data_IF_293734311932
#
_entry.id   IF_293734311932
#
_cell.length_a   1.000
_cell.length_b   1.000
_cell.length_c   1.000
_cell.angle_alpha   90.00
_cell.angle_beta   90.00
_cell.angle_gamma   90.00
#
_symmetry.space_group_name_H-M   'P 1'
#
loop_
_entity.id
_entity.type
_entity.pdbx_description
1 polymer ?
#
# COMPACT_ATOMS: atom_id res chain seq x y z
N UNK A 1 -18.32 -5.46 -12.54
CA UNK A 1 -17.12 -4.12 -13.40
C UNK A 1 -15.92 -3.62 -12.01
N UNK A 2 -17.09 -2.79 -11.57
CA UNK A 2 -16.19 -1.65 -10.59
C UNK A 2 -15.30 -2.82 -9.45
N UNK A 3 -15.56 -3.45 -9.18
CA UNK A 3 -14.55 -4.32 -8.11
C UNK A 3 -13.17 -4.47 -8.92
N UNK A 4 -13.77 -5.49 -10.08
CA UNK A 4 -12.22 -5.52 -10.83
C UNK A 4 -11.42 -4.93 -10.96
N UNK A 5 -12.05 -3.45 -11.82
CA UNK A 5 -11.39 -2.21 -11.82
C UNK A 5 -10.75 -1.48 -10.72
N UNK A 6 -11.27 -1.49 -9.69
CA UNK A 6 -10.26 -1.32 -8.48
C UNK A 6 -9.49 -2.05 -8.00
N UNK A 7 -9.58 -3.21 -7.87
CA UNK A 7 -8.38 -4.41 -7.75
C UNK A 7 -7.30 -4.03 -8.78
N UNK A 8 -7.53 -3.80 -10.41
CA UNK A 8 -6.43 -4.00 -11.22
C UNK A 8 -5.24 -2.30 -11.06
N UNK A 9 -6.71 -1.40 -10.84
CA UNK A 9 -5.89 -0.05 -10.51
C UNK A 9 -5.25 -0.12 -9.34
N UNK A 10 -5.62 -0.61 -8.05
CA UNK A 10 -4.66 -0.77 -7.00
C UNK A 10 -3.58 -1.22 -7.37
N UNK A 11 -3.19 -2.42 -7.73
CA UNK A 11 -2.34 -3.69 -8.04
C UNK A 11 -1.47 -2.90 -9.61
N UNK A 12 -1.77 -2.16 -10.61
CA UNK A 12 -1.01 -1.15 -11.60
C UNK A 12 -1.01 -0.20 -11.20
N UNK A 13 -1.14 0.41 -10.35
CA UNK A 13 -0.46 2.43 -10.24
C UNK A 13 0.12 2.03 -9.05
N UNK A 14 -0.11 1.55 -7.94
CA UNK A 14 0.35 1.56 -6.87
C UNK A 14 2.05 0.47 -6.54
N UNK A 15 1.77 -0.41 -7.33
CA UNK A 15 3.32 -1.31 -7.68
C UNK A 15 4.27 -0.76 -8.31
N UNK A 16 3.80 0.35 -9.56
CA UNK A 16 4.96 1.05 -10.29
C UNK A 16 5.30 2.04 -9.68
N UNK A 17 4.20 2.96 -8.70
CA UNK A 17 4.69 3.68 -7.74
C UNK A 17 5.35 3.60 -6.97
N UNK A 18 4.94 2.72 -6.02
CA UNK A 18 6.54 2.01 -5.69
C UNK A 18 7.82 2.14 -5.93
N UNK A 19 8.04 1.32 -7.13
CA UNK A 19 9.04 0.57 -7.69
C UNK A 19 9.34 2.14 -8.14
N UNK A 20 9.09 3.03 -8.93
CA UNK A 20 9.54 4.68 -9.14
C UNK A 20 9.99 5.18 -7.94
N UNK A 21 9.11 5.08 -7.10
CA UNK A 21 9.86 5.82 -5.35
C UNK A 21 11.26 5.30 -5.43
N UNK A 22 11.15 3.73 -5.30
CA UNK A 22 12.45 3.21 -5.10
C UNK A 22 13.49 3.20 -5.77
N UNK A 23 13.35 3.68 -7.35
CA UNK A 23 14.57 3.90 -8.25
C UNK A 23 14.94 5.71 -8.26
N UNK A 24 13.88 6.16 -7.97
CA UNK A 24 14.40 7.86 -7.70
C UNK A 24 15.61 8.05 -6.11
N UNK A 25 14.78 7.65 -5.14
CA UNK A 25 15.44 7.45 -4.21
C UNK A 25 17.19 6.85 -3.99
N UNK A 26 16.58 5.52 -5.05
CA UNK A 26 18.03 4.66 -4.91
C UNK A 26 19.15 5.68 -5.44
N UNK A 27 18.75 6.30 -6.81
CA UNK A 27 19.31 6.77 -7.66
C UNK A 27 19.90 8.47 -7.41
N UNK A 28 18.99 8.68 -6.51
CA UNK A 28 19.79 9.95 -5.29
C UNK A 28 20.67 9.31 -4.42
N UNK A 29 20.37 8.43 -4.21
CA UNK A 29 21.14 7.73 -3.00
C UNK A 29 22.77 7.07 -3.86
N UNK A 30 22.76 6.95 -4.87
CA UNK A 30 23.89 6.64 -5.52
C UNK A 30 24.91 7.83 -6.13
N UNK A 31 23.55 9.18 -6.80
CA UNK A 31 24.56 10.07 -6.96
C UNK A 31 25.37 11.35 -5.89
N UNK A 32 24.87 11.30 -4.73
CA UNK A 32 25.32 11.91 -3.61
C UNK A 32 26.12 11.42 -2.72
N UNK A 33 27.84 12.14 -2.78
CA UNK A 33 28.69 11.41 -2.51
C UNK A 33 28.57 11.82 -0.80
N UNK A 34 29.31 10.96 -0.41
CA UNK A 34 29.20 10.38 1.33
C UNK A 34 28.46 8.96 1.99
N UNK A 35 28.85 8.93 2.92
CA UNK A 35 28.90 7.46 3.30
C UNK A 35 27.36 7.19 3.39
N UNK A 36 26.47 5.80 3.41
CA UNK A 36 25.29 5.85 3.75
C UNK A 36 24.10 6.06 5.05
N UNK A 37 25.29 6.46 5.84
CA UNK A 37 24.39 6.98 7.44
C UNK A 37 24.92 8.21 7.14
N UNK A 38 25.08 9.02 6.51
CA UNK A 38 24.99 10.61 6.57
C UNK A 38 23.76 11.27 6.80
N UNK A 39 22.79 11.58 7.75
CA UNK A 39 21.70 12.15 7.89
C UNK A 39 20.78 12.39 6.75
N UNK A 40 21.83 13.68 5.90
CA UNK A 40 21.40 14.33 5.15
C UNK A 40 21.27 13.32 3.75
N UNK A 41 22.02 12.88 3.43
CA UNK A 41 22.10 11.89 2.31
C UNK A 41 20.61 10.67 2.85
N UNK A 42 20.39 10.42 3.63
CA UNK A 42 19.86 9.34 3.91
C UNK A 42 17.89 10.35 3.69
N UNK A 43 17.97 11.91 4.57
CA UNK A 43 16.97 12.82 4.45
C UNK A 43 16.71 12.85 2.54
N UNK A 44 17.84 13.08 1.77
CA UNK A 44 17.44 13.25 0.72
C UNK A 44 17.14 12.47 -0.31
N UNK A 45 17.51 11.02 0.06
CA UNK A 45 16.69 9.75 -0.43
C UNK A 45 15.69 9.20 0.24
N UNK A 46 15.39 9.69 1.46
CA UNK A 46 13.81 9.39 2.17
C UNK A 46 12.62 10.14 1.21
N UNK A 47 13.03 11.77 1.45
CA UNK A 47 12.21 12.77 0.42
C UNK A 47 12.10 11.87 -0.87
N UNK A 48 13.26 11.65 -1.65
CA UNK A 48 13.02 11.96 -2.95
C UNK A 48 11.94 10.12 -3.21
N UNK A 49 12.51 9.50 -2.77
CA UNK A 49 11.22 7.77 -2.80
C UNK A 49 10.21 8.45 -2.47
N UNK A 50 10.03 9.04 -1.31
CA UNK A 50 8.52 9.42 -0.82
C UNK A 50 7.69 10.52 -2.08
N UNK A 51 8.87 11.11 -3.17
CA UNK A 51 8.14 12.21 -3.76
C UNK A 51 7.91 11.03 -4.91
N UNK A 52 8.28 9.96 -5.15
CA UNK A 52 7.75 9.01 -6.68
C UNK A 52 6.92 8.11 -6.04
N UNK A 53 6.93 7.55 -4.42
CA UNK A 53 5.22 6.74 -4.22
C UNK A 53 4.23 8.16 -4.11
N UNK A 54 4.42 9.14 -3.80
CA UNK A 54 3.70 9.93 -3.71
C UNK A 54 2.72 9.93 -4.57
N UNK A 55 3.47 10.56 -6.03
CA UNK A 55 2.71 10.15 -7.36
C UNK A 55 2.05 9.14 -7.81
N UNK A 56 2.61 8.01 -7.36
CA UNK A 56 1.84 6.49 -7.74
C UNK A 56 0.45 6.64 -6.67
N UNK A 57 0.80 6.96 -5.33
CA UNK A 57 -0.77 6.71 -4.90
C UNK A 57 -1.49 8.18 -4.91
N UNK A 58 -1.35 9.34 -5.62
CA UNK A 58 -1.85 10.44 -5.89
C UNK A 58 -2.90 10.32 -7.57
N UNK A 59 -2.27 9.69 -8.15
CA UNK A 59 -2.69 9.09 -9.58
C UNK A 59 -3.62 7.93 -9.17
N UNK A 60 -3.39 7.05 -7.94
CA UNK A 60 -4.25 6.07 -7.69
C UNK A 60 -5.57 6.41 -6.97
N UNK A 61 -4.97 7.40 -6.21
CA UNK A 61 -6.62 7.99 -5.53
C UNK A 61 -7.20 9.02 -6.33
N UNK A 62 -6.81 9.59 -7.00
CA UNK A 62 -7.91 10.02 -8.36
C UNK A 62 -8.35 8.83 -9.40
N UNK A 63 -7.61 8.00 -9.67
CA UNK A 63 -8.30 7.01 -10.80
C UNK A 63 -9.77 6.41 -10.05
N UNK A 64 -9.75 6.14 -8.64
CA UNK A 64 -10.72 5.26 -7.76
C UNK A 64 -11.60 6.33 -8.01
N UNK A 65 -11.35 7.50 -7.36
CA UNK A 65 -12.60 8.98 -7.37
C UNK A 65 -13.38 8.50 -8.72
N UNK A 66 -12.46 8.34 -9.52
CA UNK A 66 -13.17 8.59 -10.95
C UNK A 66 -14.44 7.34 -11.22
N UNK A 67 -13.49 6.28 -10.84
CA UNK A 67 -14.54 4.91 -10.84
C UNK A 67 -15.72 4.73 -10.23
N UNK A 68 -15.44 5.49 -8.69
CA UNK A 68 -16.41 5.51 -7.98
C UNK A 68 -17.84 6.94 -8.10
N UNK A 69 -17.32 7.52 -9.20
CA UNK A 69 -17.75 8.73 -9.19
C UNK A 69 -18.03 9.96 -8.26
N UNK A 70 -17.13 9.56 -7.34
CA UNK A 70 -16.75 10.51 -6.05
C UNK A 70 -16.42 12.16 -6.52
N UNK A 71 -17.10 13.03 -5.98
CA UNK A 71 -17.28 14.41 -6.04
C UNK A 71 -15.95 14.88 -5.19
N UNK A 72 -15.42 14.16 -4.66
CA UNK A 72 -13.97 15.31 -4.01
C UNK A 72 -12.33 14.31 -4.40
N UNK A 73 -12.31 14.31 -6.04
CA UNK A 73 -11.58 13.86 -6.68
C UNK A 73 -10.06 14.36 -6.34
N UNK A 74 -9.68 15.54 -6.25
CA UNK A 74 -8.20 15.88 -5.93
C UNK A 74 -8.38 15.52 -4.52
N UNK A 75 -9.18 15.83 -3.44
CA UNK A 75 -9.20 15.42 -2.08
C UNK A 75 -8.43 13.76 -1.94
N UNK A 76 -9.33 13.03 -2.73
CA UNK A 76 -9.01 11.33 -2.85
C UNK A 76 -7.23 11.23 -3.19
N UNK A 77 -7.22 12.10 -4.35
CA UNK A 77 -5.79 11.89 -4.94
C UNK A 77 -4.09 12.62 -3.55
N UNK A 78 -5.28 13.25 -2.93
CA UNK A 78 -3.89 13.87 -1.81
C UNK A 78 -3.89 12.82 -0.94
N UNK A 79 -4.96 12.32 -0.83
CA UNK A 79 -5.25 11.86 0.70
C UNK A 79 -4.24 9.99 0.29
N UNK A 80 -4.67 9.68 -0.88
CA UNK A 80 -4.06 8.41 -1.63
C UNK A 80 -2.02 8.68 -1.65
N UNK A 81 -2.15 9.71 -2.26
CA UNK A 81 -0.82 9.98 -2.20
C UNK A 81 -0.24 10.27 -0.58
N UNK A 82 -0.72 10.72 0.19
CA UNK A 82 -0.24 11.05 1.60
C UNK A 82 -0.26 9.66 2.19
N UNK A 83 -1.03 9.00 1.98
CA UNK A 83 -1.60 7.69 2.48
C UNK A 83 -0.40 6.64 2.59
N UNK A 84 -0.36 5.81 0.75
CA UNK A 84 0.55 5.01 0.51
C UNK A 84 1.80 5.50 0.26
N UNK A 85 1.99 6.78 0.11
CA UNK A 85 4.06 7.28 0.94
C UNK A 85 4.41 7.25 2.03
N UNK A 86 3.50 7.69 2.77
CA UNK A 86 4.06 7.73 3.75
C UNK A 86 3.84 6.07 4.65
N UNK A 87 3.16 5.40 4.72
CA UNK A 87 2.90 3.84 4.74
C UNK A 87 3.99 3.05 4.23
N UNK A 88 4.35 3.81 3.20
CA UNK A 88 5.22 2.41 2.48
C UNK A 88 6.61 2.93 3.18
N UNK A 89 6.91 4.34 3.03
CA UNK A 89 8.02 4.71 3.88
C UNK A 89 8.42 4.31 4.96
N UNK A 90 7.98 4.70 5.64
CA UNK A 90 7.88 4.16 7.29
C UNK A 90 7.43 2.44 7.16
N UNK A 91 6.77 1.63 6.57
CA UNK A 91 7.05 0.34 6.66
C UNK A 91 8.54 -0.26 5.63
N UNK A 92 8.93 0.26 4.79
CA UNK A 92 10.41 -0.01 4.24
C UNK A 92 11.55 0.25 5.60
N UNK A 93 11.30 1.36 5.93
CA UNK A 93 12.18 1.71 7.34
C UNK A 93 12.42 0.97 8.37
N UNK A 94 11.14 0.47 8.66
CA UNK A 94 11.11 -0.19 9.56
C UNK A 94 11.71 -1.87 9.20
N UNK A 95 11.27 -2.45 8.21
CA UNK A 95 11.77 -3.62 7.22
C UNK A 95 13.41 -3.45 7.63
N UNK A 96 14.15 -2.01 6.90
CA UNK A 96 15.33 -2.41 6.99
C UNK A 96 15.97 -2.28 8.13
N UNK A 97 15.12 -1.71 9.32
CA UNK A 97 16.22 -1.87 11.14
C UNK A 97 15.74 -3.08 11.82
N UNK A 98 14.70 -3.75 11.37
CA UNK A 98 14.18 -5.31 11.82
C UNK A 98 15.16 -6.27 11.04
N UNK A 99 15.37 -5.98 9.67
CA UNK A 99 16.43 -6.72 9.11
C UNK A 99 17.55 -6.95 9.62
N UNK A 100 18.39 -5.88 9.42
CA UNK A 100 19.67 -5.56 10.33
C UNK A 100 19.62 -6.29 12.12
N UNK A 101 18.72 -6.09 12.78
CA UNK A 101 18.65 -6.63 13.86
C UNK A 101 18.34 -7.62 13.69
N UNK A 102 17.46 -8.41 13.16
CA UNK A 102 16.92 -9.83 13.34
C UNK A 102 18.07 -10.75 12.78
N UNK A 103 18.48 -10.41 11.28
CA UNK A 103 19.06 -10.98 10.40
C UNK A 103 20.79 -10.69 10.79
N UNK A 104 20.67 -9.81 10.27
CA UNK A 104 22.62 -9.62 10.73
C UNK A 104 22.90 -9.45 11.80
N UNK A 105 22.22 -8.96 12.86
CA UNK A 105 22.97 -8.90 14.49
C UNK A 105 22.96 -10.28 15.07
N UNK A 106 22.24 -11.61 14.42
CA UNK A 106 21.36 -12.30 15.58
C UNK A 106 20.65 -12.35 16.68
N UNK A 107 19.71 -11.23 17.05
CA UNK A 107 19.78 -10.69 17.33
C UNK A 107 18.24 -11.14 18.11
N UNK A 108 17.20 -11.22 17.20
CA UNK A 108 16.30 -12.18 17.21
C UNK A 108 15.94 -13.71 17.60
N UNK A 109 15.01 -14.12 18.08
CA UNK A 109 14.33 -15.93 17.65
C UNK A 109 14.98 -16.76 17.03
N UNK A 110 15.73 -17.69 16.93
CA UNK A 110 16.25 -18.72 16.37
C UNK A 110 15.50 -19.41 15.37
N UNK A 111 14.38 -18.30 14.47
CA UNK A 111 13.59 -18.77 13.40
C UNK A 111 14.51 -19.42 12.00
N UNK A 112 13.63 -20.14 11.42
CA UNK A 112 14.25 -20.24 10.11
C UNK A 112 13.91 -18.90 9.37
N UNK A 113 14.09 -18.10 8.04
CA UNK A 113 14.38 -17.70 7.31
C UNK A 113 12.92 -17.05 6.78
N UNK A 114 12.84 -17.97 6.35
CA UNK A 114 11.39 -17.77 5.73
C UNK A 114 10.18 -17.62 6.79
N UNK A 115 10.06 -18.33 7.87
CA UNK A 115 9.13 -17.93 9.02
C UNK A 115 9.33 -15.91 9.44
N UNK A 116 10.67 -15.69 9.17
CA UNK A 116 11.05 -14.34 10.05
C UNK A 116 10.31 -13.26 8.37
N UNK A 117 10.63 -13.77 7.21
CA UNK A 117 10.07 -13.12 6.05
C UNK A 117 8.41 -13.07 6.41
N UNK A 118 7.84 -14.34 6.84
CA UNK A 118 6.34 -14.28 7.18
C UNK A 118 5.80 -13.18 7.94
N UNK A 119 6.50 -13.22 8.59
CA UNK A 119 6.33 -12.75 10.19
C UNK A 119 6.50 -10.95 10.09
N UNK A 120 7.50 -10.77 9.12
CA UNK A 120 7.75 -9.00 9.08
C UNK A 120 6.51 -8.75 8.08
N UNK A 121 6.90 -9.39 6.40
CA UNK A 121 6.26 -8.70 5.36
C UNK A 121 4.48 -9.38 5.18
N UNK A 122 4.11 -9.81 6.04
CA UNK A 122 2.38 -10.43 6.25
C UNK A 122 2.01 -8.62 6.77
N UNK A 123 2.50 -8.71 8.23
CA UNK A 123 2.35 -7.20 9.03
C UNK A 123 2.35 -6.06 7.76
N UNK A 124 3.85 -6.08 7.01
CA UNK A 124 3.59 -4.83 6.56
C UNK A 124 2.67 -4.60 5.27
N UNK A 125 2.54 -6.12 4.72
CA UNK A 125 1.16 -5.24 3.61
C UNK A 125 0.13 -5.31 4.03
N UNK A 126 -0.49 -5.47 5.39
CA UNK A 126 -1.45 -5.38 5.86
C UNK A 126 -2.02 -4.28 6.44
N UNK A 127 -0.68 -3.36 6.93
CA UNK A 127 -0.66 -2.02 7.75
C UNK A 127 -0.35 -1.28 6.58
N UNK A 128 0.18 -1.22 5.12
CA UNK A 128 0.14 -0.32 3.46
C UNK A 128 -1.41 -0.35 3.14
N UNK A 129 -1.99 -1.61 2.79
CA UNK A 129 -3.55 -1.94 2.76
C UNK A 129 -4.64 -1.21 3.28
N UNK A 130 -4.54 -1.36 4.47
CA UNK A 130 -5.18 -0.60 5.67
C UNK A 130 -4.91 1.02 5.87
N UNK A 131 -3.52 1.41 5.90
CA UNK A 131 -3.54 2.88 5.36
C UNK A 131 -4.43 3.73 4.66
N UNK A 132 -3.94 2.90 3.29
CA UNK A 132 -4.51 3.49 1.62
C UNK A 132 -6.07 3.24 1.72
N UNK A 133 -6.33 2.15 2.29
CA UNK A 133 -7.92 2.17 2.56
C UNK A 133 -8.74 3.19 3.62
N UNK A 134 -7.85 3.24 4.89
CA UNK A 134 -8.06 4.46 5.62
C UNK A 134 -7.71 5.69 4.54
N UNK A 135 -6.93 6.15 4.16
CA UNK A 135 -6.59 7.49 3.91
C UNK A 135 -8.04 7.79 2.39
N UNK A 136 -7.90 6.61 1.63
CA UNK A 136 -9.52 6.98 1.12
C UNK A 136 -11.21 7.26 1.64
N UNK A 137 -11.19 6.98 2.98
CA UNK A 137 -12.65 7.42 3.78
C UNK A 137 -12.33 8.38 3.85
N UNK A 138 -11.01 8.94 4.79
CA UNK A 138 -10.47 10.27 4.77
C UNK A 138 -10.77 11.56 3.59
N UNK A 139 -10.43 10.93 2.81
CA UNK A 139 -9.98 11.75 1.64
C UNK A 139 -11.50 12.03 1.16
N UNK A 140 -12.72 11.21 1.27
CA UNK A 140 -13.76 11.36 1.07
C UNK A 140 -14.75 12.33 2.45
N UNK A 141 -14.08 12.53 3.95
CA UNK A 141 -14.30 13.09 4.93
C UNK A 141 -15.79 12.01 5.32
N UNK A 142 -15.50 10.22 5.19
CA UNK A 142 -16.27 9.74 5.95
C UNK A 142 -15.21 8.59 6.86
N UNK A 143 -15.73 9.33 8.13
CA UNK A 143 -14.66 9.12 9.28
C UNK A 143 -15.16 7.35 8.99
N UNK A 144 -16.30 6.71 9.79
CA UNK A 144 -16.79 5.46 9.71
C UNK A 144 -16.03 4.42 8.50
N UNK A 145 -16.31 5.29 7.26
CA UNK A 145 -15.90 4.28 5.85
C UNK A 145 -14.43 4.62 6.21
N UNK A 146 -13.75 5.52 7.07
CA UNK A 146 -12.37 5.25 6.68
C UNK A 146 -12.10 4.22 7.74
N UNK A 147 -12.69 4.06 8.82
CA UNK A 147 -11.94 2.84 9.59
C UNK A 147 -12.43 1.45 9.69
N UNK A 148 -13.43 1.09 8.55
CA UNK A 148 -14.09 -0.15 8.07
C UNK A 148 -13.19 -0.26 6.70
N UNK A 149 -12.86 0.65 5.73
CA UNK A 149 -11.68 0.38 5.14
C UNK A 149 -10.63 -0.01 5.24
N UNK A 150 -9.66 0.72 6.43
CA UNK A 150 -8.86 0.34 7.20
C UNK A 150 -8.56 -1.24 7.54
N UNK A 151 -9.53 -1.61 8.57
CA UNK A 151 -9.64 -2.79 8.73
C UNK A 151 -9.92 -4.16 7.73
N UNK A 152 -10.96 -3.95 6.80
CA UNK A 152 -11.21 -5.13 5.43
C UNK A 152 -9.92 -4.78 4.01
N UNK A 153 -9.52 -3.65 4.24
CA UNK A 153 -8.33 -3.94 3.40
C UNK A 153 -7.44 -4.19 4.30
N UNK A 154 -6.79 -4.26 5.50
CA UNK A 154 -5.44 -4.49 6.43
C UNK A 154 -5.70 -6.60 6.55
N UNK A 155 -6.87 -6.76 6.44
CA UNK A 155 -7.20 -8.13 6.50
C UNK A 155 -7.04 -8.86 5.24
N UNK A 156 -7.91 -8.13 4.46
CA UNK A 156 -7.96 -9.08 2.90
C UNK A 156 -6.53 -9.05 2.37
N UNK A 157 -5.79 -7.73 2.51
CA UNK A 157 -4.44 -7.59 2.20
C UNK A 157 -3.48 -8.47 2.77
N UNK A 158 -3.49 -8.43 3.74
CA UNK A 158 -2.20 -9.49 4.77
C UNK A 158 -2.74 -10.78 4.43
N UNK A 159 -4.14 -11.10 4.42
CA UNK A 159 -4.32 -12.54 4.03
C UNK A 159 -3.66 -12.71 2.47
N UNK A 160 -4.03 -12.03 1.65
CA UNK A 160 -3.91 -12.54 0.39
C UNK A 160 -2.67 -12.84 0.03
N UNK A 161 -1.54 -11.79 0.78
CA UNK A 161 -0.10 -12.03 0.93
C UNK A 161 0.36 -13.35 1.40
N UNK A 162 -0.27 -13.66 2.90
CA UNK A 162 0.12 -14.61 3.49
C UNK A 162 -0.27 -15.76 2.90
N UNK A 163 -1.39 -15.96 1.99
CA UNK A 163 -1.92 -17.06 1.26
C UNK A 163 -0.79 -17.48 0.08
N UNK A 164 -0.39 -16.38 -1.12
CA UNK A 164 0.70 -16.32 -1.59
C UNK A 164 2.19 -16.90 -1.31
N UNK A 165 2.38 -16.24 -0.28
CA UNK A 165 3.72 -17.03 0.38
C UNK A 165 3.93 -18.02 0.60
N UNK A 166 2.43 -18.72 1.57
CA UNK A 166 2.21 -19.98 1.77
C UNK A 166 2.22 -21.20 0.28
N UNK A 167 1.66 -20.37 -0.35
CA UNK A 167 1.53 -21.26 -1.53
C UNK A 167 3.12 -21.20 -2.23
N UNK A 168 3.78 -20.25 -2.14
CA UNK A 168 5.61 -20.12 -2.89
C UNK A 168 5.86 -20.92 -2.10
N UNK A 169 5.67 -21.04 -0.91
CA UNK A 169 6.69 -21.38 -0.04
C UNK A 169 6.69 -23.11 -0.16
N UNK A 170 5.12 -23.73 -0.43
CA UNK A 170 5.47 -24.95 -0.52
C UNK A 170 5.38 -25.43 -2.15
N UNK A 171 6.08 -24.69 -3.32
CA UNK A 171 6.37 -24.72 -4.24
C UNK A 171 7.11 -24.95 -4.51
N UNK A 172 8.65 -24.48 -3.11
CA UNK A 172 9.91 -24.84 -2.95
C UNK A 172 10.44 -23.84 -3.24
N UNK A 173 9.62 -22.33 -3.31
CA UNK A 173 10.16 -20.91 -3.59
C UNK A 173 10.71 -20.61 -2.23
N UNK A 174 10.87 -21.50 -1.71
CA UNK A 174 11.55 -20.69 0.04
C UNK A 174 12.35 -19.41 -0.16
N UNK A 175 12.30 -18.75 0.67
CA UNK A 175 13.07 -17.72 0.94
C UNK A 175 13.88 -17.65 2.14
N UNK A 176 15.52 -18.21 1.49
CA UNK A 176 16.85 -18.35 2.75
C UNK A 176 16.85 -20.20 2.24
N UNK A 177 16.22 -20.86 1.24
CA UNK A 177 16.68 -22.39 0.90
C UNK A 177 17.91 -22.26 -0.15
N UNK A 178 18.23 -23.34 -0.29
CA UNK A 178 20.02 -23.03 -0.95
C UNK A 178 19.25 -22.79 -2.57
N UNK A 179 20.37 -21.65 -2.91
CA UNK A 179 20.06 -21.55 -4.57
C UNK A 179 18.77 -20.39 -4.69
N UNK A 180 18.39 -20.07 -3.05
CA UNK A 180 17.40 -18.66 -3.15
C UNK A 180 17.78 -17.57 -4.07
N UNK A 181 19.28 -17.04 -3.72
CA UNK A 181 19.94 -16.03 -4.13
C UNK A 181 19.54 -15.65 -5.82
N UNK A 182 19.94 -17.04 -6.13
CA UNK A 182 20.33 -17.17 -8.07
C UNK A 182 18.61 -17.37 -8.65
N UNK A 183 17.70 -17.38 -7.64
CA UNK A 183 15.94 -17.50 -7.88
C UNK A 183 15.86 -15.95 -7.66
N UNK A 184 16.20 -14.70 -6.85
CA UNK A 184 15.85 -13.95 -6.51
C UNK A 184 14.30 -14.08 -6.10
N UNK A 185 14.53 -14.97 -4.93
CA UNK A 185 13.33 -15.82 -3.99
C UNK A 185 12.47 -14.78 -3.41
N UNK A 186 13.13 -14.09 -2.35
CA UNK A 186 12.99 -13.31 -1.99
C UNK A 186 12.03 -12.32 -2.39
N UNK A 187 12.77 -11.36 -3.32
CA UNK A 187 12.01 -10.53 -4.43
C UNK A 187 10.52 -10.94 -5.50
N UNK A 188 10.76 -12.05 -5.67
CA UNK A 188 9.66 -12.79 -6.18
C UNK A 188 8.66 -12.45 -5.42
N UNK A 189 8.94 -13.71 -4.19
CA UNK A 189 7.89 -13.76 -2.79
C UNK A 189 7.21 -12.15 -2.74
N UNK A 190 8.02 -11.46 -2.34
CA UNK A 190 7.18 -9.95 -2.05
C UNK A 190 6.51 -8.84 -2.82
N UNK A 191 7.00 -9.42 -4.24
CA UNK A 191 6.51 -8.87 -5.79
C UNK A 191 5.35 -9.25 -5.83
N UNK A 192 4.92 -10.17 -5.59
CA UNK A 192 3.94 -11.30 -6.29
C UNK A 192 2.66 -11.51 -4.83
N UNK A 193 3.25 -11.32 -3.50
CA UNK A 193 2.98 -11.11 -2.23
C UNK A 193 2.22 -10.10 -2.58
N UNK A 194 2.30 -8.94 -2.79
CA UNK A 194 2.07 -7.42 -2.66
C UNK A 194 1.36 -7.63 -4.00
N UNK A 195 1.22 -7.75 -4.98
CA UNK A 195 0.56 -7.64 -5.75
C UNK A 195 -1.10 -7.87 -5.47
N UNK A 196 -0.63 -9.49 -4.78
CA UNK A 196 -2.21 -10.29 -4.21
C UNK A 196 -2.29 -8.97 -3.44
N UNK A 197 -1.78 -8.86 -2.33
CA UNK A 197 -2.74 -7.66 -1.28
C UNK A 197 -3.19 -6.33 -2.09
N UNK A 198 -2.80 -5.75 -3.24
CA UNK A 198 -3.18 -4.97 -3.83
C UNK A 198 -4.28 -5.13 -4.48
N UNK A 199 -3.92 -6.18 -5.26
CA UNK A 199 -5.66 -6.93 -5.70
C UNK A 199 -6.49 -7.55 -4.90
N UNK A 200 -6.40 -7.65 -3.43
CA UNK A 200 -7.60 -8.23 -2.53
C UNK A 200 -7.87 -6.60 -1.44
N UNK A 201 -6.86 -5.39 -1.89
CA UNK A 201 -7.54 -4.48 -1.02
C UNK A 201 -8.60 -3.59 -1.88
N UNK A 202 -7.86 -3.35 -3.40
CA UNK A 202 -8.59 -3.20 -4.17
C UNK A 202 -9.96 -3.54 -4.43
N UNK A 203 -10.27 -4.68 -4.35
CA UNK A 203 -11.41 -5.43 -4.49
C UNK A 203 -12.28 -5.09 -3.32
N UNK A 204 -12.19 -5.01 -2.51
CA UNK A 204 -12.27 -4.25 -0.64
C UNK A 204 -13.40 -3.07 -1.44
N UNK A 205 -12.11 -2.21 -2.11
CA UNK A 205 -12.66 -0.80 -2.00
C UNK A 205 -13.76 -0.76 -2.98
N UNK A 206 -13.70 -1.70 -4.20
CA UNK A 206 -14.60 -1.74 -5.12
C UNK A 206 -15.90 -2.59 -4.76
N UNK A 207 -15.72 -3.14 -3.69
CA UNK A 207 -16.76 -3.52 -2.97
C UNK A 207 -18.23 -2.58 -2.13
N UNK A 208 -16.80 -1.75 -1.43
CA UNK A 208 -17.56 -1.08 -0.41
C UNK A 208 -18.31 -0.06 -1.31
N UNK A 209 -17.91 0.15 -2.72
CA UNK A 209 -18.51 1.40 -3.24
C UNK A 209 -19.80 1.28 -3.89
N UNK A 210 -19.85 -0.16 -3.88
CA UNK A 210 -21.83 -0.41 -4.04
C UNK A 210 -22.65 -0.02 -3.21
N UNK A 211 -22.00 0.51 -1.42
CA UNK A 211 -22.78 1.39 -1.14
C UNK A 211 -23.18 2.53 -1.16
N UNK A 212 -21.75 3.29 -1.72
CA UNK A 212 -21.87 4.78 -2.41
C UNK A 212 -22.85 5.52 -2.99
N UNK A 213 -23.04 4.44 -3.78
CA UNK A 213 -24.41 5.17 -4.83
C UNK A 213 -25.63 5.35 -4.09
N UNK A 214 -25.99 5.15 -3.04
CA UNK A 214 -27.02 4.83 -2.15
C UNK A 214 -27.11 6.85 -1.25
N UNK A 215 -26.00 6.53 -0.73
CA UNK A 215 -25.75 7.95 0.35
C UNK A 215 -25.96 9.06 -0.34
N UNK A 216 -25.34 9.36 -1.31
CA UNK A 216 -25.70 10.57 -2.10
C UNK A 216 -26.84 10.99 -2.91
N UNK A 217 -27.68 10.13 -3.07
CA UNK A 217 -28.90 10.37 -3.42
C UNK A 217 -29.73 11.00 -2.50
N UNK A 218 -29.48 10.31 -1.24
CA UNK A 218 -30.25 11.28 -0.25
C UNK A 218 -29.58 12.42 0.47
N UNK A 219 -28.87 13.08 0.17
CA UNK A 219 -28.27 14.69 0.36
C UNK A 219 -28.59 15.06 -0.76
N UNK A 220 -29.26 14.99 -1.69
CA UNK A 220 -30.05 16.05 -2.78
C UNK A 220 -31.17 16.36 -2.84
N UNK A 221 -32.01 15.75 -1.41
CA UNK A 221 -33.69 16.30 -1.45
C UNK A 221 -33.66 16.19 -0.70
N UNK A 222 -32.81 17.89 0.16
CA UNK A 222 -32.89 18.30 1.45
C UNK A 222 -32.77 20.12 1.03
N UNK A 223 -32.29 20.33 -0.27
CA UNK A 223 -31.88 21.77 -0.71
C UNK A 223 -33.06 22.33 -1.12
N UNK A 224 -33.71 21.46 -1.62
CA UNK A 224 -34.86 21.99 -2.85
C UNK A 224 -36.53 22.67 -1.97
N UNK A 225 -36.78 22.21 -0.45
CA UNK A 225 -37.15 22.21 0.56
C UNK A 225 -37.49 23.61 0.86
N UNK A 226 -36.48 24.26 0.89
CA UNK A 226 -36.74 25.43 1.72
C UNK A 226 -36.52 26.76 0.81
N UNK A 227 -36.72 26.67 -0.82
CA UNK A 227 -36.54 27.57 -2.18
C UNK A 227 -38.39 27.86 -1.75
N UNK A 228 -39.10 27.59 -1.35
CA UNK A 228 -40.76 27.70 -1.40
C UNK A 228 -41.44 28.25 -0.54
N UNK A 229 -40.81 28.88 0.16
CA UNK A 229 -41.57 29.85 1.58
C UNK A 229 -40.93 31.44 1.10
N UNK A 230 -41.40 31.89 0.18
CA UNK A 230 -42.01 33.20 -0.08
C UNK A 230 -42.41 33.72 0.92
#
# INVERSE_FOLDING_TARGET
>A
MRVAICALLTAFVLIPGAVLGLAVGGGVNQALPGNSTDPIKLGLTALSAFIGMFVGGAVWGWSISRVMKAAAGRRMAVAGGIGFALSALVVILTLGFLEDLVVEQRRGPQLPIHNVFTLLFVPAAAIIAGVCGAALGFGMRDWAMAGRLAWMCAIGGGCAFLVVNLTLDGLGWRVGAPGAAARATMLTTAVLGNVAAALAGGSVIGWSARGWSRSSAGSGNRDTAHRHVQ
#
